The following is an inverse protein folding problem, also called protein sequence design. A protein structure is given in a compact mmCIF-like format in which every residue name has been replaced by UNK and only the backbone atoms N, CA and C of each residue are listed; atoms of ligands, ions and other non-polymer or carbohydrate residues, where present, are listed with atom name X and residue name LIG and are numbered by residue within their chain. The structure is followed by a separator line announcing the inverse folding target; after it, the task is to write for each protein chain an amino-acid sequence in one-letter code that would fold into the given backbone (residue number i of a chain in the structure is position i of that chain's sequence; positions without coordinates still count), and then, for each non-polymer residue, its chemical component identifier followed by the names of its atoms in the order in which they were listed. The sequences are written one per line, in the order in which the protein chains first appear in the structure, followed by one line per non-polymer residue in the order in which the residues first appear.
data_IF_056990501181
#
_entry.id   IF_056990501181
#
_cell.length_a   1.000
_cell.length_b   1.000
_cell.length_c   1.000
_cell.angle_alpha   90.00
_cell.angle_beta   90.00
_cell.angle_gamma   90.00
#
_symmetry.space_group_name_H-M   'P 1'
#
loop_
_entity.id
_entity.type
_entity.pdbx_description
1 polymer ?
#
# COMPACT_ATOMS: atom_id res chain seq x y z
N UNK A 1 -9.82 54.26 -13.48
CA UNK A 1 -10.53 52.97 -14.16
C UNK A 1 -8.90 51.65 -13.57
N UNK A 2 -9.58 51.36 -12.67
CA UNK A 2 -8.73 49.95 -11.77
C UNK A 2 -8.87 48.92 -12.47
N UNK A 3 -7.70 48.50 -12.57
CA UNK A 3 -7.48 46.84 -13.23
C UNK A 3 -7.60 46.18 -11.96
N UNK A 4 -8.81 45.43 -11.33
CA UNK A 4 -8.50 44.42 -10.26
C UNK A 4 -7.62 43.17 -10.77
N UNK A 5 -6.30 42.97 -10.60
CA UNK A 5 -5.29 41.94 -10.91
C UNK A 5 -6.43 40.89 -9.78
N UNK A 6 -6.85 40.04 -10.10
CA UNK A 6 -7.26 38.76 -9.69
C UNK A 6 -5.63 37.84 -9.09
N UNK A 7 -5.94 38.13 -7.85
CA UNK A 7 -4.82 37.39 -7.11
C UNK A 7 -5.22 35.49 -7.40
N UNK A 8 -4.30 34.94 -8.39
CA UNK A 8 -4.57 33.39 -8.30
C UNK A 8 -3.96 33.05 -7.08
N UNK A 9 -4.64 32.68 -6.49
CA UNK A 9 -4.75 31.69 -4.90
C UNK A 9 -4.60 30.44 -5.56
N UNK A 10 -3.03 30.44 -4.95
CA UNK A 10 -2.47 29.07 -5.83
C UNK A 10 -3.05 28.34 -4.85
N UNK A 11 -3.47 26.90 -5.34
CA UNK A 11 -4.15 25.87 -4.89
C UNK A 11 -3.33 25.43 -3.60
N UNK A 12 -3.81 25.53 -2.07
CA UNK A 12 -3.53 24.42 -1.47
C UNK A 12 -2.48 23.54 -0.97
N UNK A 13 -2.54 22.64 -2.26
CA UNK A 13 -2.38 21.24 -2.55
C UNK A 13 -1.99 21.61 -4.11
N UNK A 14 -0.67 21.02 -4.44
CA UNK A 14 0.03 20.78 -5.64
C UNK A 14 -0.95 20.18 -6.64
N UNK A 15 -2.48 19.69 -6.95
CA UNK A 15 -2.98 19.05 -7.49
C UNK A 15 -4.35 19.90 -7.22
N UNK A 16 -5.90 19.90 -8.58
CA UNK A 16 -6.53 20.49 -8.25
C UNK A 16 -7.43 19.46 -7.65
N UNK A 17 -8.77 20.75 -7.33
CA UNK A 17 -9.57 19.31 -6.63
C UNK A 17 -10.05 19.08 -7.62
N UNK A 18 -10.95 17.44 -7.39
CA UNK A 18 -11.83 16.80 -8.46
C UNK A 18 -12.73 16.22 -7.95
N UNK A 19 -13.56 15.66 -9.29
CA UNK A 19 -15.03 15.16 -8.62
C UNK A 19 -14.73 13.79 -8.07
N UNK A 20 -15.77 13.34 -7.33
CA UNK A 20 -15.28 11.99 -6.83
C UNK A 20 -15.21 10.84 -8.19
N UNK A 21 -16.15 10.76 -8.77
CA UNK A 21 -15.93 9.67 -10.17
C UNK A 21 -15.29 10.34 -11.51
N UNK A 22 -14.70 10.93 -11.39
CA UNK A 22 -13.32 11.77 -12.47
C UNK A 22 -11.57 10.86 -12.04
N UNK A 23 -11.89 9.49 -12.64
CA UNK A 23 -10.97 8.72 -12.16
C UNK A 23 -9.60 8.96 -12.74
N UNK A 24 -9.82 10.04 -14.06
CA UNK A 24 -8.45 10.65 -14.74
C UNK A 24 -7.88 11.85 -13.94
N UNK A 25 -9.08 12.61 -12.96
CA UNK A 25 -8.54 13.69 -12.39
C UNK A 25 -7.93 13.22 -11.41
N UNK A 26 -8.33 12.17 -10.44
CA UNK A 26 -7.68 11.08 -9.59
C UNK A 26 -6.62 10.87 -9.31
N UNK A 27 -6.47 10.10 -10.81
CA UNK A 27 -5.26 9.60 -10.98
C UNK A 27 -3.88 10.48 -11.10
N UNK A 28 -4.23 11.39 -11.76
CA UNK A 28 -3.03 12.62 -11.95
C UNK A 28 -2.84 12.79 -9.65
N UNK A 29 -4.03 13.05 -9.55
CA UNK A 29 -3.41 13.91 -7.75
C UNK A 29 -3.01 12.48 -7.22
N UNK A 30 -3.48 11.74 -6.84
CA UNK A 30 -2.62 10.56 -6.74
C UNK A 30 -1.14 10.28 -6.16
N UNK A 31 -0.73 10.57 -8.04
CA UNK A 31 0.62 10.82 -7.97
C UNK A 31 1.53 11.63 -7.59
N UNK A 32 0.98 12.51 -7.48
CA UNK A 32 1.63 14.10 -6.77
C UNK A 32 1.03 13.50 -5.29
N UNK A 33 0.45 12.62 -4.67
CA UNK A 33 0.03 12.32 -3.65
C UNK A 33 0.75 11.97 -2.80
N UNK A 34 1.48 10.51 -3.64
CA UNK A 34 2.72 9.34 -3.20
C UNK A 34 4.10 10.93 -2.77
N UNK A 35 4.14 11.71 -3.67
CA UNK A 35 5.28 12.52 -3.36
C UNK A 35 5.33 13.33 -2.25
N UNK A 36 3.86 13.88 -1.57
CA UNK A 36 3.53 14.13 -0.58
C UNK A 36 4.08 13.21 0.74
N UNK A 37 3.43 11.94 0.79
CA UNK A 37 3.47 11.28 1.65
C UNK A 37 5.14 11.03 1.49
N UNK A 38 5.77 10.52 0.69
CA UNK A 38 7.32 10.31 0.85
C UNK A 38 7.86 11.50 1.58
N UNK A 39 7.69 12.90 1.32
CA UNK A 39 8.14 13.99 1.62
C UNK A 39 7.45 14.32 3.47
N UNK A 40 7.10 13.85 4.10
CA UNK A 40 6.33 13.56 5.57
C UNK A 40 4.98 14.67 5.37
N UNK A 41 4.91 15.01 4.13
CA UNK A 41 3.72 16.31 4.63
C UNK A 41 2.32 16.14 5.33
N UNK A 42 2.63 17.11 6.54
CA UNK A 42 1.76 16.94 7.64
C UNK A 42 1.78 15.81 8.00
N UNK A 43 2.47 15.44 8.76
CA UNK A 43 3.13 14.27 9.63
C UNK A 43 2.81 12.65 8.58
N UNK A 44 2.19 12.94 7.43
CA UNK A 44 2.11 11.03 6.67
C UNK A 44 3.70 10.61 6.69
N UNK A 45 3.22 9.39 6.78
CA UNK A 45 4.51 8.61 6.87
C UNK A 45 5.51 8.12 5.32
N UNK A 46 6.54 7.88 4.79
CA UNK A 46 6.90 7.62 3.82
C UNK A 46 6.56 6.15 3.67
N UNK A 47 6.10 5.81 2.14
CA UNK A 47 5.10 4.12 1.88
C UNK A 47 6.44 3.74 0.69
N UNK A 48 7.32 4.58 0.72
CA UNK A 48 8.30 4.25 -1.05
C UNK A 48 9.89 4.53 -0.48
N UNK A 49 10.54 3.82 0.99
CA UNK A 49 10.71 2.65 1.05
C UNK A 49 9.61 2.56 1.64
N UNK A 50 8.66 1.15 2.47
CA UNK A 50 8.45 0.56 3.24
C UNK A 50 9.19 -0.37 4.25
N UNK A 51 9.46 -0.28 5.74
CA UNK A 51 10.32 -1.56 6.00
C UNK A 51 8.90 -1.97 6.98
N UNK A 52 8.76 -3.77 6.85
CA UNK A 52 8.23 -4.05 7.96
C UNK A 52 9.24 -5.20 8.83
N UNK A 53 8.51 -5.15 9.75
CA UNK A 53 9.88 -5.88 11.07
C UNK A 53 9.73 -7.24 10.29
N UNK A 54 8.50 -7.61 10.33
CA UNK A 54 8.33 -9.21 10.01
C UNK A 54 7.18 -9.51 9.92
N UNK A 55 6.80 -11.25 8.67
CA UNK A 55 5.88 -11.77 8.34
C UNK A 55 6.00 -12.82 8.66
N UNK A 56 5.36 -13.86 9.02
CA UNK A 56 5.41 -15.00 9.62
C UNK A 56 4.66 -16.08 9.08
N UNK A 57 4.86 -17.22 8.28
CA UNK A 57 3.82 -18.49 7.76
C UNK A 57 4.23 -19.68 8.39
N UNK A 58 3.33 -20.36 9.01
CA UNK A 58 3.28 -21.97 9.93
C UNK A 58 2.69 -22.58 8.41
N UNK A 59 3.27 -23.95 8.34
CA UNK A 59 3.29 -24.63 7.64
C UNK A 59 2.96 -26.08 8.36
N UNK A 60 1.84 -26.45 9.63
CA UNK A 60 1.89 -27.51 10.22
C UNK A 60 1.83 -28.62 9.86
N UNK A 61 1.20 -28.85 8.73
CA UNK A 61 1.01 -30.52 8.20
C UNK A 61 2.91 -30.93 7.78
N UNK A 62 3.59 -29.88 7.51
CA UNK A 62 5.23 -30.20 6.88
C UNK A 62 5.64 -29.74 8.28
N UNK A 63 5.35 -29.16 9.55
CA UNK A 63 6.15 -28.99 10.80
C UNK A 63 7.10 -28.07 10.60
N UNK A 64 6.74 -27.14 9.62
CA UNK A 64 7.48 -26.43 8.73
C UNK A 64 7.42 -24.53 8.83
N UNK A 65 8.11 -23.85 9.21
CA UNK A 65 7.76 -22.06 9.29
C UNK A 65 8.77 -21.49 8.80
N UNK A 66 8.43 -20.34 8.34
CA UNK A 66 9.02 -19.26 7.37
C UNK A 66 8.81 -18.31 8.19
N UNK A 67 9.85 -17.14 8.13
CA UNK A 67 10.03 -16.30 8.99
C UNK A 67 10.83 -15.47 8.03
N UNK A 68 10.03 -14.12 7.63
CA UNK A 68 10.78 -12.82 6.18
C UNK A 68 10.85 -11.59 7.65
N UNK A 69 12.26 -11.05 7.34
CA UNK A 69 12.14 -9.99 8.54
C UNK A 69 12.99 -9.18 7.76
N UNK A 70 12.62 -7.45 8.40
CA UNK A 70 13.31 -6.52 7.44
C UNK A 70 12.84 -6.31 5.99
N UNK A 71 11.82 -6.50 6.02
CA UNK A 71 11.06 -6.59 4.63
C UNK A 71 10.88 -5.26 4.14
N UNK A 72 12.23 -4.83 3.14
CA UNK A 72 11.90 -3.73 2.67
C UNK A 72 11.42 -3.84 1.34
N UNK A 73 9.91 -2.87 1.13
CA UNK A 73 8.97 -2.51 0.14
C UNK A 73 9.40 -1.46 -0.80
N UNK A 74 9.36 -1.59 -2.15
CA UNK A 74 9.79 -0.14 -2.98
C UNK A 74 9.04 -0.49 -4.13
N UNK A 75 8.62 0.53 -5.15
CA UNK A 75 7.34 1.05 -6.16
C UNK A 75 5.97 0.97 -5.99
N UNK A 76 5.95 0.99 -4.56
CA UNK A 76 4.47 1.79 -3.90
C UNK A 76 4.41 3.48 -4.80
N UNK A 77 4.92 4.06 -4.53
CA UNK A 77 5.06 5.27 -5.61
C UNK A 77 4.20 5.28 -6.80
N UNK A 78 4.68 3.90 -7.57
CA UNK A 78 4.21 4.04 -8.72
C UNK A 78 2.67 3.16 -8.81
N UNK A 79 2.16 2.97 -7.75
CA UNK A 79 0.59 2.55 -7.35
C UNK A 79 -0.56 3.03 -8.52
N UNK A 80 -1.14 2.54 -9.14
CA UNK A 80 -2.12 3.60 -10.23
C UNK A 80 -3.42 3.02 -9.61
N UNK A 81 -4.67 4.11 -9.96
CA UNK A 81 -5.76 3.92 -9.29
C UNK A 81 -6.38 3.26 -10.58
N UNK A 82 -7.01 2.29 -10.21
CA UNK A 82 -7.91 1.51 -11.41
C UNK A 82 -9.31 1.56 -11.42
N UNK A 83 -10.00 1.83 -10.15
CA UNK A 83 -11.38 2.40 -9.82
C UNK A 83 -11.69 2.58 -8.59
N UNK A 84 -12.70 3.53 -8.77
CA UNK A 84 -12.95 4.33 -7.53
C UNK A 84 -14.57 4.41 -7.40
N UNK A 85 -15.34 3.92 -6.33
CA UNK A 85 -16.44 3.68 -5.82
C UNK A 85 -16.86 4.75 -4.88
N UNK A 86 -17.44 5.71 -4.97
CA UNK A 86 -17.45 6.63 -3.85
C UNK A 86 -19.25 7.39 -3.64
N UNK A 87 -19.85 6.48 -2.37
CA UNK A 87 -21.02 6.81 -2.29
C UNK A 87 -21.38 7.87 -1.60
N UNK A 88 -22.62 8.86 -1.47
CA UNK A 88 -22.79 10.00 -0.49
C UNK A 88 -24.04 9.31 0.91
N UNK A 89 -24.77 8.20 0.45
CA UNK A 89 -25.90 7.40 1.31
C UNK A 89 -25.38 6.61 1.68
N UNK A 90 -24.35 6.88 2.77
CA UNK A 90 -24.12 5.40 3.76
C UNK A 90 -23.77 4.03 2.96
N UNK A 91 -23.49 4.00 1.61
CA UNK A 91 -23.05 2.67 0.50
C UNK A 91 -21.59 2.76 0.79
N UNK A 92 -21.17 1.30 0.30
CA UNK A 92 -20.07 1.39 0.74
C UNK A 92 -18.47 1.80 -0.58
N UNK A 93 -18.32 2.27 -0.24
CA UNK A 93 -16.75 2.85 -0.35
C UNK A 93 -15.99 1.37 -1.08
N UNK A 94 -15.10 2.37 -2.02
CA UNK A 94 -13.97 1.12 -2.47
C UNK A 94 -13.36 1.88 -3.68
N UNK A 95 -12.07 1.65 -3.54
CA UNK A 95 -10.88 1.83 -4.03
C UNK A 95 -9.99 0.78 -4.91
N UNK A 96 -9.97 0.34 -6.27
CA UNK A 96 -8.79 -0.47 -6.29
C UNK A 96 -8.00 0.12 -6.79
N UNK A 97 -6.61 -0.35 -6.55
CA UNK A 97 -5.49 0.10 -6.81
C UNK A 97 -4.66 -0.95 -7.64
N UNK A 98 -3.95 -0.75 -8.54
CA UNK A 98 -3.02 -2.08 -9.10
C UNK A 98 -1.16 -1.37 -9.27
N UNK A 99 -0.45 -2.35 -8.31
CA UNK A 99 0.88 -2.21 -8.28
C UNK A 99 1.81 -3.09 -8.63
N UNK A 100 3.11 -2.37 -9.11
CA UNK A 100 4.39 -3.41 -9.24
C UNK A 100 5.35 -3.46 -7.80
N UNK A 101 5.35 -4.32 -6.95
CA UNK A 101 6.54 -4.10 -5.99
C UNK A 101 7.41 -4.91 -6.19
N UNK A 102 8.88 -4.08 -5.39
CA UNK A 102 9.79 -5.20 -5.41
C UNK A 102 10.18 -5.04 -3.55
N UNK A 103 10.03 -6.74 -3.07
CA UNK A 103 10.63 -6.80 -1.87
C UNK A 103 11.59 -7.49 -1.57
N UNK A 104 12.39 -6.67 -0.75
CA UNK A 104 13.51 -7.44 -0.07
C UNK A 104 14.04 -7.55 1.39
N UNK A 105 14.02 -8.97 1.76
CA UNK A 105 14.76 -8.81 3.36
C UNK A 105 15.44 -10.77 3.66
N UNK A 106 15.85 -10.64 4.82
CA UNK A 106 15.67 -11.65 5.70
C UNK A 106 14.63 -12.91 5.22
N UNK A 107 14.95 -13.92 5.10
CA UNK A 107 13.89 -15.15 4.87
C UNK A 107 14.48 -16.19 5.72
N UNK A 108 13.87 -16.74 7.04
CA UNK A 108 14.64 -17.82 7.91
C UNK A 108 13.30 -18.92 7.78
N UNK A 109 13.83 -20.17 6.98
CA UNK A 109 12.86 -21.48 7.42
C UNK A 109 13.16 -22.27 8.13
N UNK A 110 12.32 -23.16 8.88
CA UNK A 110 12.57 -23.67 10.33
C UNK A 110 11.59 -24.94 10.16
N UNK A 111 12.46 -25.91 10.34
CA UNK A 111 11.80 -27.32 10.44
C UNK A 111 11.83 -27.65 12.07
N UNK A 112 11.02 -28.67 12.49
CA UNK A 112 10.72 -29.13 13.43
C UNK A 112 11.66 -29.86 14.23
N UNK A 113 12.16 -30.98 13.09
CA UNK A 113 13.15 -31.85 13.61
C UNK A 113 14.55 -31.65 13.13
N UNK A 114 14.75 -30.10 12.94
CA UNK A 114 16.16 -29.62 13.00
C UNK A 114 16.41 -28.13 13.71
N UNK A 115 17.47 -28.22 14.47
CA UNK A 115 17.63 -27.47 15.20
C UNK A 115 18.22 -26.05 14.48
N UNK A 116 18.81 -26.05 13.83
CA UNK A 116 19.73 -25.05 12.99
C UNK A 116 18.62 -24.65 11.84
N UNK A 117 17.90 -23.39 11.73
CA UNK A 117 17.28 -23.07 10.62
C UNK A 117 18.22 -22.39 9.15
N UNK A 118 17.11 -22.72 8.29
CA UNK A 118 18.04 -22.22 6.76
C UNK A 118 17.95 -20.51 7.09
N UNK A 119 18.69 -19.74 6.27
CA UNK A 119 18.93 -18.57 6.55
C UNK A 119 19.39 -18.27 4.86
N UNK A 120 18.56 -16.89 4.02
CA UNK A 120 18.68 -16.29 3.40
C UNK A 120 18.00 -15.16 2.80
N UNK A 121 18.73 -14.66 1.83
CA UNK A 121 18.08 -13.41 1.38
C UNK A 121 17.55 -13.18 0.14
N UNK A 122 15.86 -13.26 0.61
CA UNK A 122 14.87 -12.80 -0.63
C UNK A 122 14.54 -11.78 -1.05
N UNK A 123 14.54 -11.63 -2.44
CA UNK A 123 13.97 -11.07 -3.08
C UNK A 123 12.54 -11.34 -4.56
N UNK A 124 11.91 -10.87 -4.10
CA UNK A 124 10.30 -11.17 -3.99
C UNK A 124 9.95 -10.01 -5.59
N UNK A 125 9.42 -9.77 -6.86
CA UNK A 125 9.14 -9.25 -7.45
C UNK A 125 7.61 -9.37 -7.54
N UNK A 126 6.40 -8.51 -7.07
CA UNK A 126 5.32 -8.70 -7.44
C UNK A 126 5.05 -7.66 -8.59
N UNK A 127 4.31 -8.27 -9.68
CA UNK A 127 3.57 -7.74 -10.70
C UNK A 127 1.99 -7.76 -10.88
N UNK A 128 1.83 -6.56 -11.22
CA UNK A 128 0.00 -6.64 -11.53
C UNK A 128 -0.38 -6.91 -10.43
N UNK A 129 -0.20 -6.61 -9.31
CA UNK A 129 -1.16 -6.82 -7.76
C UNK A 129 -2.28 -6.00 -7.66
N UNK A 130 -3.38 -6.50 -8.13
CA UNK A 130 -4.76 -5.75 -7.36
C UNK A 130 -5.02 -5.36 -6.03
N UNK A 131 -5.27 -4.54 -5.74
CA UNK A 131 -5.86 -4.14 -4.11
C UNK A 131 -6.96 -3.36 -4.21
N UNK A 132 -8.40 -4.45 -3.72
CA UNK A 132 -9.36 -3.52 -3.51
C UNK A 132 -9.47 -2.92 -1.59
N UNK A 133 -9.63 -1.76 -1.58
CA UNK A 133 -10.06 -1.62 -0.66
C UNK A 133 -11.24 -0.71 -0.33
N UNK A 134 -11.92 -1.23 0.84
CA UNK A 134 -13.49 -0.57 1.30
C UNK A 134 -13.32 -0.02 2.42
N UNK A 135 -13.91 0.69 2.38
CA UNK A 135 -14.20 1.67 4.19
C UNK A 135 -15.39 1.91 3.83
N UNK A 136 -15.44 2.81 5.34
CA UNK A 136 -16.95 3.83 5.90
C UNK A 136 -15.67 5.22 5.79
N UNK A 137 -17.12 6.43 5.09
CA UNK A 137 -16.65 7.10 5.90
C UNK A 137 -17.94 8.35 7.05
N UNK A 138 -17.34 9.25 7.43
CA UNK A 138 -18.20 10.49 7.90
C UNK A 138 -17.68 12.14 7.31
N UNK A 139 -18.61 12.72 7.30
CA UNK A 139 -18.38 14.52 7.31
C UNK A 139 -18.01 14.66 8.83
N UNK A 140 -17.20 15.45 8.67
CA UNK A 140 -17.22 16.66 10.24
C UNK A 140 -16.86 17.88 9.93
N UNK A 141 -17.56 18.75 10.69
CA UNK A 141 -17.39 19.97 10.62
C UNK A 141 -16.09 20.27 11.53
N UNK A 142 -15.06 21.02 11.82
CA UNK A 142 -13.79 21.33 12.37
C UNK A 142 -14.48 22.79 12.28
N UNK A 143 -13.35 23.26 13.85
CA UNK A 143 -13.42 24.58 14.53
C UNK A 143 -13.30 25.38 13.98
N UNK A 144 -12.92 25.57 12.54
CA UNK A 144 -12.45 26.46 11.76
C UNK A 144 -13.84 26.93 10.55
N UNK A 145 -14.60 26.12 10.79
CA UNK A 145 -16.02 25.89 9.93
C UNK A 145 -15.64 25.73 8.64
N UNK A 146 -14.79 24.79 8.28
CA UNK A 146 -14.35 23.90 7.11
C UNK A 146 -15.05 22.72 6.97
N UNK A 147 -15.12 21.79 6.29
CA UNK A 147 -15.88 20.42 6.03
C UNK A 147 -14.88 19.49 5.82
N UNK A 148 -14.31 18.48 6.39
CA UNK A 148 -13.61 17.03 6.68
C UNK A 148 -14.34 16.09 6.59
N UNK A 149 -13.53 15.10 5.85
CA UNK A 149 -13.64 13.89 5.91
C UNK A 149 -13.01 12.50 7.14
N UNK A 150 -13.83 12.04 7.30
CA UNK A 150 -13.01 11.20 8.36
C UNK A 150 -12.91 9.76 8.10
N UNK A 151 -12.14 8.67 7.38
CA UNK A 151 -11.96 7.74 6.74
C UNK A 151 -11.84 6.56 8.19
N UNK A 152 -12.96 5.81 8.34
CA UNK A 152 -13.39 4.87 9.11
C UNK A 152 -12.25 4.15 8.77
N UNK A 153 -12.73 2.57 9.48
CA UNK A 153 -11.77 1.42 9.42
C UNK A 153 -12.40 0.79 7.92
N UNK A 154 -10.89 0.33 7.23
CA UNK A 154 -10.86 -0.39 6.16
C UNK A 154 -10.45 -1.82 5.80
N UNK A 155 -11.26 -2.70 4.72
CA UNK A 155 -10.88 -4.13 4.53
C UNK A 155 -10.18 -3.83 3.46
N UNK A 156 -8.79 -5.10 3.13
CA UNK A 156 -8.16 -4.58 2.05
C UNK A 156 -8.37 -6.27 1.63
N UNK A 157 -8.54 -6.18 0.43
CA UNK A 157 -8.33 -7.93 -0.54
C UNK A 157 -7.45 -7.49 -1.50
N UNK A 158 -6.29 -8.24 -1.44
CA UNK A 158 -5.08 -8.80 -2.35
C UNK A 158 -5.74 -9.73 -3.45
N UNK A 159 -5.51 -9.35 -4.64
CA UNK A 159 -5.85 -10.09 -5.84
C UNK A 159 -4.40 -10.01 -6.56
N UNK A 160 -3.55 -11.42 -6.29
CA UNK A 160 -2.49 -11.71 -7.15
C UNK A 160 -2.73 -12.29 -8.26
N UNK A 161 -3.05 -11.72 -9.58
CA UNK A 161 -3.15 -12.43 -11.01
C UNK A 161 -2.02 -13.43 -11.11
N UNK A 162 -0.89 -13.57 -10.46
CA UNK A 162 0.64 -14.17 -11.13
C UNK A 162 0.96 -14.81 -9.63
N UNK A 163 2.23 -15.66 -9.73
CA UNK A 163 2.81 -15.78 -8.61
C UNK A 163 4.16 -15.19 -8.49
N UNK A 164 4.34 -14.52 -7.49
CA UNK A 164 5.56 -13.95 -7.21
C UNK A 164 6.61 -14.64 -7.82
N UNK A 165 7.27 -13.31 -9.23
CA UNK A 165 8.29 -14.09 -8.70
C UNK A 165 9.71 -14.02 -7.76
N UNK A 166 10.60 -14.65 -7.54
CA UNK A 166 11.82 -14.46 -6.56
C UNK A 166 12.96 -15.59 -7.06
N UNK A 167 13.72 -14.78 -6.16
CA UNK A 167 15.35 -15.42 -5.77
C UNK A 167 15.92 -15.45 -4.63
N UNK A 168 16.91 -16.46 -4.90
CA UNK A 168 17.22 -15.84 -3.19
C UNK A 168 19.14 -15.36 -3.43
N UNK A 169 19.59 -15.15 -2.41
CA UNK A 169 21.13 -14.75 -2.09
C UNK A 169 21.28 -15.18 -0.94
N UNK A 170 23.25 -15.18 -0.74
CA UNK A 170 23.79 -15.41 -2.19
C UNK A 170 23.37 -16.82 -2.84
N UNK A 171 23.48 -16.67 -4.17
CA UNK A 171 23.51 -17.83 -5.32
C UNK A 171 24.35 -19.26 -4.46
N UNK A 172 23.78 -20.28 -4.64
CA UNK A 172 24.79 -21.42 -4.72
C UNK A 172 25.09 -22.27 -2.78
N UNK A 173 24.64 -21.11 -2.23
CA UNK A 173 24.77 -21.77 -0.42
C UNK A 173 23.69 -22.87 -0.29
N UNK A 174 23.61 -24.13 0.60
CA UNK A 174 23.02 -24.92 1.11
C UNK A 174 22.03 -24.62 1.43
N UNK A 175 21.70 -23.34 2.42
CA UNK A 175 20.31 -22.71 2.76
C UNK A 175 19.42 -22.07 1.55
N UNK A 176 20.24 -21.35 0.37
CA UNK A 176 19.38 -20.57 -0.33
C UNK A 176 19.17 -21.88 -1.14
N UNK A 177 19.36 -23.04 -1.52
CA UNK A 177 18.75 -24.13 -2.27
C UNK A 177 17.70 -24.71 -1.53
N UNK A 178 18.23 -24.84 -0.27
CA UNK A 178 17.11 -25.50 0.61
C UNK A 178 15.59 -24.83 0.50
N UNK A 179 15.60 -23.51 0.57
CA UNK A 179 14.62 -22.28 0.55
C UNK A 179 13.88 -22.43 -0.71
N UNK A 180 14.68 -22.54 -1.83
CA UNK A 180 14.36 -22.10 -3.22
C UNK A 180 13.51 -23.46 -3.61
N UNK A 181 14.01 -24.53 -3.37
CA UNK A 181 13.26 -25.87 -3.36
C UNK A 181 12.04 -25.92 -2.79
N UNK A 182 11.74 -25.62 -1.63
CA UNK A 182 10.50 -25.56 -0.72
C UNK A 182 9.36 -24.61 -1.74
N UNK A 183 10.24 -23.27 -1.46
CA UNK A 183 9.32 -22.29 -2.44
C UNK A 183 9.02 -22.22 -3.53
N UNK A 184 9.64 -23.12 -4.53
CA UNK A 184 9.30 -23.61 -5.97
C UNK A 184 8.32 -24.57 -5.42
N UNK A 185 8.19 -25.56 -4.65
CA UNK A 185 7.25 -26.55 -4.50
C UNK A 185 6.00 -25.75 -3.52
N UNK A 186 6.40 -24.81 -3.40
CA UNK A 186 5.13 -24.49 -3.21
C UNK A 186 5.04 -23.11 -2.86
N UNK A 187 4.22 -22.64 -4.06
CA UNK A 187 3.91 -21.71 -4.50
C UNK A 187 2.90 -20.91 -3.15
N UNK A 188 2.13 -21.29 -1.95
CA UNK A 188 1.31 -20.32 -1.43
C UNK A 188 2.03 -20.21 -0.68
N UNK A 189 3.01 -20.34 0.13
CA UNK A 189 3.76 -19.85 0.92
C UNK A 189 4.24 -18.61 0.31
N UNK A 190 4.85 -18.40 -0.72
CA UNK A 190 5.03 -17.15 -1.29
C UNK A 190 4.04 -16.50 -1.94
N UNK A 191 2.64 -16.76 -1.86
CA UNK A 191 1.57 -16.16 -2.15
C UNK A 191 0.85 -15.32 -0.94
N UNK A 192 1.05 -16.35 0.05
CA UNK A 192 0.68 -15.62 1.31
C UNK A 192 1.79 -14.72 1.83
N UNK A 193 3.29 -14.73 1.50
CA UNK A 193 3.94 -13.55 1.66
C UNK A 193 4.10 -12.14 1.16
N UNK A 194 3.85 -12.51 -0.11
CA UNK A 194 2.82 -11.14 -0.99
C UNK A 194 2.00 -10.52 -0.61
N UNK A 195 0.74 -11.65 -0.13
CA UNK A 195 -0.56 -10.80 0.31
C UNK A 195 0.03 -10.07 1.02
N UNK A 196 0.58 -10.25 2.39
CA UNK A 196 0.73 -10.29 3.79
C UNK A 196 1.78 -8.78 3.83
N UNK A 197 2.37 -9.01 3.05
CA UNK A 197 3.60 -7.33 2.84
C UNK A 197 2.44 -7.02 1.86
N UNK A 198 2.10 -6.86 0.86
CA UNK A 198 0.27 -5.97 0.11
C UNK A 198 -0.28 -5.44 1.37
N UNK A 199 -0.77 -6.12 1.69
CA UNK A 199 -2.08 -5.78 3.12
C UNK A 199 -1.13 -4.78 3.81
N UNK A 200 -0.28 -5.13 4.27
CA UNK A 200 0.54 -4.18 5.44
C UNK A 200 0.86 -2.59 4.92
N UNK A 201 1.41 -2.36 3.38
CA UNK A 201 1.64 -1.44 2.46
C UNK A 201 0.07 -0.85 2.53
N UNK A 202 -0.65 -1.47 2.45
CA UNK A 202 -2.54 -0.70 1.68
C UNK A 202 -2.55 -0.49 3.11
N UNK A 203 -2.21 -0.89 4.25
CA UNK A 203 -2.76 0.10 5.38
C UNK A 203 -2.12 1.40 5.64
N UNK A 204 -0.50 1.29 5.77
CA UNK A 204 0.17 2.45 5.91
C UNK A 204 0.05 3.85 5.03
N UNK A 205 -0.73 2.95 3.37
CA UNK A 205 -1.07 4.15 2.54
C UNK A 205 -2.70 4.74 2.86
N UNK A 206 -3.17 3.70 3.36
CA UNK A 206 -4.73 4.09 4.06
C UNK A 206 -4.53 5.59 5.37
N UNK A 207 -3.30 5.02 6.26
CA UNK A 207 -3.62 6.16 7.73
C UNK A 207 -2.87 6.98 6.98
N UNK A 208 -2.10 6.94 5.98
CA UNK A 208 -1.82 8.45 5.38
C UNK A 208 -3.03 9.30 4.72
N UNK A 209 -3.76 8.23 4.04
CA UNK A 209 -5.03 8.93 3.77
C UNK A 209 -5.81 9.48 4.61
N UNK A 210 -6.33 9.10 5.69
CA UNK A 210 -6.64 9.04 7.08
C UNK A 210 -6.45 10.64 7.92
N UNK A 211 -4.90 10.90 7.88
CA UNK A 211 -4.13 11.89 8.55
C UNK A 211 -4.22 12.80 7.47
N UNK A 212 -4.24 13.18 5.89
CA UNK A 212 -4.29 13.85 5.30
C UNK A 212 -5.76 14.78 5.13
N UNK A 213 -6.69 13.63 5.27
CA UNK A 213 -8.86 13.90 5.19
C UNK A 213 -8.71 14.65 6.61
N UNK A 214 -8.14 14.30 7.35
CA UNK A 214 -8.64 14.76 8.91
C UNK A 214 -8.10 16.42 8.88
N UNK A 215 -6.58 16.58 8.27
CA UNK A 215 -6.16 17.78 8.19
C UNK A 215 -6.76 19.02 7.65
N UNK A 216 -7.45 18.28 6.39
CA UNK A 216 -6.76 19.34 5.20
C UNK A 216 -8.71 19.07 4.65
N UNK A 217 -9.39 20.64 4.21
CA UNK A 217 -10.63 20.75 3.97
C UNK A 217 -10.57 20.03 2.65
N UNK A 218 -11.94 19.69 2.56
CA UNK A 218 -12.81 18.82 1.67
C UNK A 218 -12.70 19.40 0.58
N UNK A 219 -12.90 20.94 0.08
CA UNK A 219 -13.00 21.62 -0.97
C UNK A 219 -11.93 21.74 -1.79
N UNK A 220 -10.80 21.80 -1.15
CA UNK A 220 -9.19 21.33 -1.35
C UNK A 220 -9.06 20.31 -2.93
N UNK A 221 -9.53 18.88 -2.56
CA UNK A 221 -9.19 17.70 -2.95
C UNK A 221 -10.61 17.30 -4.02
N UNK A 222 -11.92 17.77 -3.44
CA UNK A 222 -12.82 17.28 -4.03
C UNK A 222 -13.45 18.63 -4.17
N UNK A 223 -14.32 18.48 -5.70
CA UNK A 223 -15.23 19.47 -6.37
C UNK A 223 -16.86 19.07 -6.24
N UNK A 224 -17.85 19.54 -5.48
CA UNK A 224 -18.90 19.79 -5.81
C UNK A 224 -19.42 19.78 -7.44
N UNK A 225 -20.42 19.21 -7.81
CA UNK A 225 -20.85 20.15 -8.93
C UNK A 225 -22.46 20.29 -8.15
#
# INVERSE_FOLDING_TARGET
MSVYFSASTKSPLPFPACRADDIECLRRGLRTFFFLMDSGHLGMNPVDPMVLNSVTVAVPDEQMSFLFRKVNVTGARWTKLVDRKFHFNNGKNSVRFKSDLHVVGEITMSFAGRTDPHVSVLTMDLSDIETNITYSWTGQRGYDTEDYIIIGQERIAVRNSRTPSFFLQPRGTEDAYMIERVLSAKSAVLDFLANEVTVALMHAIVDNFRLFANQVPVKNYYTYN
#
